data_IF_453451357720
#
_entry.id   IF_453451357720
#
_cell.length_a   1.000
_cell.length_b   1.000
_cell.length_c   1.000
_cell.angle_alpha   90.00
_cell.angle_beta   90.00
_cell.angle_gamma   90.00
#
_symmetry.space_group_name_H-M   'P 1'
#
loop_
_entity.id
_entity.type
_entity.pdbx_description
1 polymer ?
#
# COMPACT_ATOMS: atom_id res chain seq x y z
N UNK A 1 5.11 -74.44 23.42
CA UNK A 1 5.46 -72.61 23.37
C UNK A 1 6.85 -72.43 22.87
N UNK A 2 6.96 -71.96 21.39
CA UNK A 2 7.95 -71.54 20.87
C UNK A 2 7.34 -69.95 20.08
N UNK A 3 6.45 -69.37 20.20
CA UNK A 3 6.10 -68.24 19.39
C UNK A 3 6.37 -66.78 20.41
N UNK A 4 6.98 -66.87 21.50
CA UNK A 4 6.99 -65.46 21.72
C UNK A 4 8.42 -65.20 21.59
N UNK A 5 9.72 -66.30 21.56
CA UNK A 5 11.58 -66.08 21.59
C UNK A 5 11.64 -65.31 20.64
N UNK A 6 10.76 -64.20 19.98
CA UNK A 6 11.66 -63.76 18.69
C UNK A 6 10.90 -62.07 18.54
N UNK A 7 10.93 -61.47 20.09
CA UNK A 7 10.53 -60.05 19.51
C UNK A 7 11.60 -59.41 20.76
N UNK A 8 12.59 -59.24 19.60
CA UNK A 8 13.84 -58.05 20.32
C UNK A 8 13.27 -56.66 20.48
N UNK A 9 12.33 -56.72 21.19
CA UNK A 9 12.18 -55.13 21.38
C UNK A 9 12.74 -54.21 22.46
N UNK A 10 14.27 -53.86 21.75
CA UNK A 10 14.70 -52.93 23.11
C UNK A 10 13.76 -52.30 22.69
N UNK A 11 13.20 -51.54 24.18
CA UNK A 11 12.44 -50.80 24.62
C UNK A 11 13.25 -48.91 25.15
N UNK A 12 14.30 -49.28 24.72
CA UNK A 12 15.63 -48.60 25.07
C UNK A 12 16.00 -47.52 23.90
N UNK A 13 16.21 -48.68 23.34
CA UNK A 13 16.39 -48.02 21.47
C UNK A 13 15.52 -47.11 21.00
N UNK A 14 13.92 -48.07 20.75
CA UNK A 14 12.98 -47.61 20.53
C UNK A 14 12.78 -46.10 20.99
N UNK A 15 12.62 -45.93 22.61
CA UNK A 15 12.73 -44.95 23.35
C UNK A 15 13.53 -43.65 22.66
N UNK A 16 14.89 -43.99 22.35
CA UNK A 16 15.88 -42.75 21.96
C UNK A 16 15.31 -42.70 20.45
N UNK A 17 14.78 -43.74 19.52
CA UNK A 17 14.77 -43.05 18.16
C UNK A 17 13.46 -42.60 17.81
N UNK A 18 12.43 -42.49 19.09
CA UNK A 18 11.24 -41.91 19.05
C UNK A 18 11.77 -40.51 19.54
N UNK A 19 13.08 -39.67 20.72
CA UNK A 19 13.19 -38.73 20.88
C UNK A 19 14.11 -37.70 19.56
N UNK A 20 14.44 -38.53 19.27
CA UNK A 20 15.21 -38.18 18.33
C UNK A 20 14.68 -37.55 16.84
N UNK A 21 13.72 -38.43 16.77
CA UNK A 21 12.72 -37.99 15.64
C UNK A 21 11.63 -36.60 16.25
N UNK A 22 11.59 -36.78 17.65
CA UNK A 22 10.53 -35.26 18.23
C UNK A 22 11.88 -34.08 17.98
N UNK A 23 12.68 -34.00 17.98
CA UNK A 23 14.14 -33.37 18.30
C UNK A 23 14.19 -32.98 17.10
N UNK A 24 14.45 -33.53 16.08
CA UNK A 24 14.61 -33.51 14.63
C UNK A 24 13.45 -32.62 14.26
N UNK A 25 12.09 -32.79 14.21
CA UNK A 25 10.95 -32.21 13.76
C UNK A 25 11.12 -30.88 14.78
N UNK A 26 11.55 -30.52 15.19
CA UNK A 26 11.12 -29.17 16.84
C UNK A 26 12.60 -28.31 15.82
N UNK A 27 13.42 -28.92 15.17
CA UNK A 27 14.57 -27.93 14.88
C UNK A 27 14.02 -27.85 13.30
N UNK A 28 13.64 -28.53 12.78
CA UNK A 28 12.48 -28.19 11.39
C UNK A 28 11.85 -26.65 11.52
N UNK A 29 10.64 -27.33 12.95
CA UNK A 29 9.79 -25.99 13.15
C UNK A 29 10.49 -24.64 13.62
N UNK A 30 11.89 -24.61 14.33
CA UNK A 30 12.30 -24.01 14.89
C UNK A 30 12.96 -23.09 13.34
N UNK A 31 13.59 -23.52 12.53
CA UNK A 31 14.22 -22.96 11.10
C UNK A 31 13.02 -22.42 10.56
N UNK A 32 11.75 -23.00 10.69
CA UNK A 32 10.57 -22.39 10.17
C UNK A 32 10.38 -20.87 10.22
N UNK A 33 10.40 -20.54 11.90
CA UNK A 33 10.08 -19.69 12.71
C UNK A 33 11.01 -18.80 12.09
N UNK A 34 12.23 -19.15 12.25
CA UNK A 34 13.28 -17.92 12.43
C UNK A 34 13.73 -17.45 10.69
N UNK A 35 13.42 -18.39 10.06
CA UNK A 35 12.92 -18.13 8.67
C UNK A 35 11.73 -17.33 8.24
N UNK A 36 10.79 -17.49 9.10
CA UNK A 36 9.37 -16.40 8.69
C UNK A 36 9.87 -15.07 9.44
N UNK A 37 10.62 -14.79 10.42
CA UNK A 37 10.71 -13.85 11.45
C UNK A 37 11.80 -12.82 10.56
N UNK A 38 12.70 -13.30 9.82
CA UNK A 38 13.66 -12.69 9.11
C UNK A 38 12.88 -12.18 7.69
N UNK A 39 11.83 -13.29 6.92
CA UNK A 39 11.71 -12.88 5.61
C UNK A 39 10.41 -11.16 6.53
N UNK A 40 9.74 -11.57 7.61
CA UNK A 40 8.96 -10.22 7.80
C UNK A 40 9.29 -9.12 7.82
N UNK A 41 10.75 -9.34 8.38
CA UNK A 41 11.70 -8.02 9.07
C UNK A 41 12.09 -7.49 7.99
N UNK A 42 12.66 -8.17 6.80
CA UNK A 42 13.32 -7.34 5.39
C UNK A 42 12.31 -7.01 5.09
N UNK A 43 10.89 -7.40 4.85
CA UNK A 43 9.89 -7.22 3.91
C UNK A 43 9.33 -5.46 4.53
N UNK A 44 9.34 -5.35 5.90
CA UNK A 44 9.27 -4.13 6.67
C UNK A 44 10.13 -3.11 6.42
N UNK A 45 11.42 -3.30 6.99
CA UNK A 45 12.43 -2.82 6.24
C UNK A 45 12.10 -1.83 4.96
N UNK A 46 12.36 -2.83 3.79
CA UNK A 46 11.99 -2.70 2.19
C UNK A 46 10.55 -1.90 2.69
N UNK A 47 9.39 -2.08 2.90
CA UNK A 47 8.57 -1.37 3.11
C UNK A 47 8.63 0.31 3.63
N UNK A 48 9.36 0.51 4.62
CA UNK A 48 8.98 1.26 5.41
C UNK A 48 10.45 2.30 5.06
N UNK A 49 11.31 1.34 4.06
CA UNK A 49 12.86 2.33 3.25
C UNK A 49 11.60 3.10 2.28
N UNK A 50 10.98 2.63 1.58
CA UNK A 50 10.07 3.06 0.74
C UNK A 50 8.90 3.81 0.76
N UNK A 51 8.64 3.79 1.90
CA UNK A 51 7.39 5.39 2.77
C UNK A 51 8.33 6.56 2.57
N UNK A 52 8.02 7.53 1.27
CA UNK A 52 8.00 8.75 1.13
C UNK A 52 7.85 9.66 2.21
N UNK A 53 8.30 10.61 2.86
CA UNK A 53 7.82 11.42 3.88
C UNK A 53 7.68 12.32 2.74
N UNK A 54 6.32 13.23 3.19
CA UNK A 54 5.88 14.04 2.17
C UNK A 54 5.16 15.13 3.11
N UNK A 55 6.16 16.37 3.25
CA UNK A 55 6.06 17.11 3.40
C UNK A 55 5.35 18.16 3.06
N UNK A 56 4.21 19.01 3.92
CA UNK A 56 3.46 20.02 3.10
C UNK A 56 3.69 21.31 3.87
N UNK A 57 4.14 22.44 3.13
CA UNK A 57 3.92 23.65 3.73
C UNK A 57 3.03 24.55 3.38
N UNK A 58 2.77 25.31 4.37
CA UNK A 58 1.38 26.45 4.33
C UNK A 58 1.85 27.38 2.86
N UNK A 59 0.98 27.44 2.05
CA UNK A 59 0.56 27.96 0.33
C UNK A 59 1.18 27.05 -0.42
N UNK A 60 1.35 25.80 -0.25
CA UNK A 60 1.56 24.84 -1.14
C UNK A 60 0.00 24.48 -2.21
N UNK A 61 0.56 24.47 -3.29
CA UNK A 61 -0.59 24.16 -4.24
C UNK A 61 -1.01 22.19 -4.32
N UNK A 62 -1.60 21.72 -4.15
CA UNK A 62 -2.19 20.27 -3.85
C UNK A 62 -3.03 19.29 -5.13
N UNK A 63 -2.81 18.61 -5.41
CA UNK A 63 -3.99 17.83 -5.96
C UNK A 63 -4.70 17.07 -4.73
N UNK A 64 -5.88 16.64 -4.84
CA UNK A 64 -6.98 15.87 -3.96
C UNK A 64 -7.41 14.20 -4.64
N UNK A 65 -6.88 13.19 -3.87
CA UNK A 65 -7.20 12.21 -4.55
C UNK A 65 -8.82 12.27 -3.90
N UNK A 66 -10.19 11.95 -5.24
CA UNK A 66 -10.98 11.14 -4.66
C UNK A 66 -11.14 9.32 -4.61
N UNK A 67 -11.26 9.16 -3.52
CA UNK A 67 -11.05 7.69 -3.25
C UNK A 67 -12.88 7.30 -3.62
N UNK A 68 -13.70 8.01 -3.73
CA UNK A 68 -15.17 7.30 -4.10
C UNK A 68 -14.77 6.96 -5.65
N UNK A 69 -15.72 5.80 -5.37
CA UNK A 69 -15.74 4.93 -6.52
C UNK A 69 -16.99 5.10 -7.22
N UNK A 70 -16.88 5.99 -8.41
CA UNK A 70 -17.56 6.47 -9.60
C UNK A 70 -17.39 5.67 -10.89
N UNK A 71 -17.99 4.22 -10.67
CA UNK A 71 -17.92 4.66 -12.17
C UNK A 71 -18.54 5.37 -13.51
N UNK A 72 -17.48 5.59 -13.73
CA UNK A 72 -17.57 6.59 -15.23
C UNK A 72 -18.21 5.75 -16.18
N UNK A 73 -19.08 6.19 -16.88
CA UNK A 73 -19.84 5.53 -18.29
C UNK A 73 -18.88 6.34 -18.84
N UNK A 74 -17.75 5.77 -19.54
CA UNK A 74 -17.08 6.62 -20.20
C UNK A 74 -15.21 6.78 -20.42
N UNK A 75 -14.70 7.41 -21.06
CA UNK A 75 -13.15 7.66 -20.74
C UNK A 75 -12.97 7.82 -19.12
N UNK A 76 -12.07 7.03 -19.21
CA UNK A 76 -11.50 7.03 -17.32
C UNK A 76 -10.79 8.55 -17.11
N UNK A 77 -11.48 9.37 -16.36
CA UNK A 77 -11.05 10.50 -15.58
C UNK A 77 -10.00 10.72 -14.68
N UNK A 78 -9.13 11.40 -14.30
CA UNK A 78 -8.26 10.96 -13.73
C UNK A 78 -8.72 11.24 -12.20
N UNK A 79 -8.69 10.68 -10.92
CA UNK A 79 -9.26 10.97 -9.60
C UNK A 79 -8.82 11.87 -8.88
N UNK A 80 -7.80 12.80 -9.49
CA UNK A 80 -7.42 13.49 -8.81
C UNK A 80 -8.42 15.08 -8.93
N UNK A 81 -8.42 15.39 -8.11
CA UNK A 81 -9.10 16.68 -7.85
C UNK A 81 -8.54 17.94 -7.74
N UNK A 82 -8.04 19.22 -8.54
CA UNK A 82 -8.11 20.43 -8.18
C UNK A 82 -6.70 20.90 -7.18
N UNK A 83 -6.02 21.70 -8.27
CA UNK A 83 -4.79 22.52 -6.98
C UNK A 83 -5.78 23.14 -6.01
N UNK A 84 -5.73 22.42 -5.08
CA UNK A 84 -6.02 22.91 -3.75
C UNK A 84 -4.96 23.90 -2.58
N UNK A 85 -4.94 25.00 -2.35
CA UNK A 85 -4.09 25.40 -1.10
C UNK A 85 -3.77 24.97 -0.33
N UNK A 86 -2.71 25.03 0.47
CA UNK A 86 -2.52 24.55 1.89
C UNK A 86 -2.76 25.28 2.95
N UNK A 87 -3.44 25.67 4.23
CA UNK A 87 -3.68 26.38 4.81
C UNK A 87 -2.79 25.82 6.16
N UNK A 88 -3.25 24.72 6.46
CA UNK A 88 -2.14 24.38 7.45
C UNK A 88 -1.44 22.99 7.42
N UNK A 89 -0.69 22.55 7.98
CA UNK A 89 -0.29 20.84 7.60
C UNK A 89 0.25 20.43 9.46
N UNK A 90 -0.81 19.47 9.69
CA UNK A 90 -0.32 18.97 11.10
C UNK A 90 1.18 17.92 11.15
N UNK A 91 1.78 17.77 11.88
CA UNK A 91 2.85 16.78 11.79
C UNK A 91 2.33 15.44 12.10
N UNK A 92 1.17 15.16 12.69
CA UNK A 92 0.60 13.64 12.10
C UNK A 92 0.18 13.67 10.95
N UNK A 93 0.20 14.02 9.74
CA UNK A 93 0.06 13.87 8.24
C UNK A 93 -1.63 14.76 8.25
N UNK A 94 -2.03 14.95 8.76
CA UNK A 94 -3.65 16.00 8.42
C UNK A 94 -3.37 17.10 8.27
N UNK A 95 -3.56 17.42 7.12
CA UNK A 95 -3.61 18.60 6.18
C UNK A 95 -5.08 19.20 6.01
N UNK A 96 -5.15 20.48 6.41
CA UNK A 96 -6.12 21.64 6.43
C UNK A 96 -6.26 22.28 4.70
N UNK A 97 -6.57 22.35 4.17
CA UNK A 97 -7.20 22.72 2.56
C UNK A 97 -8.04 23.34 2.23
N UNK A 98 -7.87 24.63 1.79
CA UNK A 98 -8.83 25.80 1.48
C UNK A 98 -9.65 25.64 0.34
N UNK A 99 -10.65 25.56 0.40
CA UNK A 99 -11.84 25.36 -0.57
C UNK A 99 -11.96 25.94 -2.01
N UNK A 100 -12.45 25.88 -3.09
CA UNK A 100 -11.89 26.09 -4.66
C UNK A 100 -12.74 27.50 -4.21
N UNK A 101 -13.73 28.30 -3.48
CA UNK A 101 -14.88 29.52 -3.11
C UNK A 101 -13.78 29.76 -2.15
N UNK A 102 -12.98 29.48 -1.42
CA UNK A 102 -11.96 30.19 -0.10
C UNK A 102 -13.25 30.93 1.16
N UNK A 103 -14.17 30.17 0.93
CA UNK A 103 -15.25 30.07 2.10
C UNK A 103 -14.97 29.42 3.38
N UNK A 104 -14.63 28.31 3.04
CA UNK A 104 -13.95 27.17 3.79
C UNK A 104 -12.54 26.73 3.78
N UNK A 105 -12.16 25.80 4.91
CA UNK A 105 -11.03 24.52 4.97
C UNK A 105 -11.84 23.40 5.06
N UNK A 106 -11.10 22.23 4.44
CA UNK A 106 -11.37 21.27 5.10
C UNK A 106 -10.20 20.17 5.22
N UNK A 107 -10.26 19.16 6.77
CA UNK A 107 -8.61 18.26 6.76
C UNK A 107 -9.32 17.03 5.93
N UNK A 108 -7.89 16.97 5.33
CA UNK A 108 -7.71 15.63 4.80
C UNK A 108 -6.40 14.70 5.16
N UNK A 109 -6.38 13.58 5.03
CA UNK A 109 -4.98 13.15 4.65
C UNK A 109 -4.31 13.16 4.30
N UNK A 110 -2.65 13.43 4.24
CA UNK A 110 -1.84 13.81 3.66
C UNK A 110 -1.14 12.53 2.62
N UNK A 111 -1.68 11.61 3.00
CA UNK A 111 -1.54 10.71 1.90
C UNK A 111 -2.09 10.67 0.84
N UNK A 112 -3.19 11.18 0.88
CA UNK A 112 -4.29 11.43 -0.03
C UNK A 112 -4.23 12.57 -1.46
N UNK A 113 -2.91 13.26 -0.73
CA UNK A 113 -2.75 14.53 -1.48
C UNK A 113 -1.57 14.45 -2.17
N UNK A 114 -0.90 15.13 -3.44
CA UNK A 114 0.08 15.48 -4.00
C UNK A 114 0.26 16.76 -4.67
N UNK A 115 1.61 17.42 -4.17
CA UNK A 115 2.45 18.39 -4.76
C UNK A 115 1.91 18.67 -6.29
N UNK A 116 1.19 19.93 -6.47
CA UNK A 116 1.30 20.28 -7.60
C UNK A 116 2.22 21.12 -8.24
N UNK A 117 2.54 20.95 -9.41
CA UNK A 117 3.86 21.01 -10.01
C UNK A 117 3.72 22.33 -11.02
N UNK A 118 2.48 22.79 -11.34
CA UNK A 118 2.01 23.79 -11.93
C UNK A 118 2.50 25.08 -11.93
N UNK A 119 3.48 25.60 -12.17
CA UNK A 119 3.41 27.14 -12.19
C UNK A 119 2.70 28.07 -11.92
N UNK A 120 2.91 29.61 -10.70
CA UNK A 120 1.86 29.89 -10.12
C UNK A 120 1.63 30.97 -11.54
N UNK A 121 0.55 31.15 -12.05
CA UNK A 121 0.23 32.02 -12.98
C UNK A 121 -1.57 32.07 -13.70
N UNK A 122 -1.63 31.29 -14.17
CA UNK A 122 -2.80 31.29 -14.57
C UNK A 122 -3.82 29.81 -14.28
N UNK A 123 -5.51 30.70 -13.36
CA UNK A 123 -6.18 30.07 -13.02
C UNK A 123 -7.13 29.41 -14.33
N UNK A 124 -6.53 28.76 -15.44
CA UNK A 124 -6.66 27.92 -16.62
C UNK A 124 -7.93 27.34 -15.74
N UNK A 125 -9.12 27.53 -15.66
CA UNK A 125 -10.33 26.42 -16.11
C UNK A 125 -9.73 25.11 -16.46
N UNK A 126 -9.75 24.19 -15.93
CA UNK A 126 -9.19 22.82 -16.58
C UNK A 126 -9.96 22.81 -18.19
N UNK A 127 -8.92 22.96 -18.91
CA UNK A 127 -9.68 23.33 -20.38
C UNK A 127 -10.65 21.98 -20.93
N UNK A 128 -11.76 21.53 -20.62
CA UNK A 128 -12.24 20.72 -21.53
C UNK A 128 -11.87 20.56 -22.54
N UNK A 129 -10.37 19.83 -23.34
CA UNK A 129 -10.17 19.43 -24.28
C UNK A 129 -11.61 18.52 -24.86
N UNK A 130 -12.01 19.15 -25.51
CA UNK A 130 -13.29 18.43 -26.53
C UNK A 130 -12.68 17.83 -27.53
N UNK A 131 -12.68 16.12 -26.79
CA UNK A 131 -11.45 15.78 -27.75
C UNK A 131 -12.68 15.85 -29.36
N UNK A 132 -11.85 16.25 -30.43
CA UNK A 132 -13.22 16.78 -31.32
C UNK A 132 -13.04 15.03 -31.56
N UNK A 133 -14.23 14.50 -31.98
CA UNK A 133 -14.35 13.13 -32.72
C UNK A 133 -13.41 13.28 -34.03
N UNK A 134 -12.37 12.41 -34.41
CA UNK A 134 -11.87 12.16 -35.86
C UNK A 134 -13.36 11.77 -36.77
N UNK A 135 -12.73 12.06 -38.32
CA UNK A 135 -13.52 11.98 -38.90
C UNK A 135 -13.89 10.30 -39.02
N UNK A 136 -15.24 10.00 -38.96
CA UNK A 136 -15.37 8.17 -39.06
C UNK A 136 -14.76 7.88 -40.27
N UNK A 137 -14.06 6.89 -40.38
CA UNK A 137 -13.86 5.86 -41.84
C UNK A 137 -14.92 5.78 -42.91
N UNK A 138 -15.46 6.87 -43.86
CA UNK A 138 -16.14 6.70 -44.61
C UNK A 138 -15.84 4.79 -45.43
N UNK A 139 -16.94 3.62 -44.99
CA UNK A 139 -16.35 2.60 -45.96
C UNK A 139 -17.13 2.92 -47.07
N UNK A 140 -16.40 2.94 -48.72
CA UNK A 140 -16.50 2.55 -49.80
C UNK A 140 -15.94 0.54 -49.90
#
# INVERSE_FOLDING_TARGET
>A
MWALKRLNLDWAESSNLRLTQLNEMEEFRFHAYESEAVYKEWMKFVHDKNILKREFKTGDLVFLFNSRLKLFPGKLKSKWSGPFKVVNASPYGTVELESTDRSRTFKVNGQRIKHYLGTDGEKHLVEQLALKDGPCPTIE
#
